data_IF_847005521007
#
_entry.id   IF_847005521007
#
_cell.length_a   1.000
_cell.length_b   1.000
_cell.length_c   1.000
_cell.angle_alpha   90.00
_cell.angle_beta   90.00
_cell.angle_gamma   90.00
#
_symmetry.space_group_name_H-M   'P 1'
#
loop_
_entity.id
_entity.type
_entity.pdbx_description
1 polymer ?
#
# COMPACT_ATOMS: atom_id res chain seq x y z
N UNK A 1 13.11 12.84 7.55
CA UNK A 1 13.73 13.31 6.17
C UNK A 1 12.54 12.42 5.32
N UNK A 2 13.55 11.44 4.74
CA UNK A 2 13.12 10.52 3.92
C UNK A 2 11.21 9.82 4.03
N UNK A 3 10.89 9.46 4.87
CA UNK A 3 9.83 9.27 5.24
C UNK A 3 8.72 10.45 5.00
N UNK A 4 9.40 11.27 5.36
CA UNK A 4 8.33 12.22 4.79
C UNK A 4 8.14 13.20 3.83
N UNK A 5 9.29 13.00 3.14
CA UNK A 5 9.11 13.33 1.70
C UNK A 5 8.55 12.71 0.99
N UNK A 6 8.35 11.14 0.95
CA UNK A 6 7.89 9.96 0.94
C UNK A 6 6.26 10.06 0.99
N UNK A 7 5.68 10.71 2.19
CA UNK A 7 4.18 10.85 2.77
C UNK A 7 3.47 12.00 1.58
N UNK A 8 4.75 13.19 1.75
CA UNK A 8 4.46 14.31 1.44
C UNK A 8 4.00 14.18 -0.48
N UNK A 9 5.00 13.53 -1.02
CA UNK A 9 5.31 13.11 -2.39
C UNK A 9 3.51 12.25 -2.67
N UNK A 10 3.04 10.97 -1.97
CA UNK A 10 2.13 10.70 -2.02
C UNK A 10 0.48 11.72 -1.86
N UNK A 11 1.11 12.79 -1.08
CA UNK A 11 -0.17 13.12 -0.52
C UNK A 11 0.13 14.56 -1.37
N UNK A 12 0.69 14.83 -2.09
CA UNK A 12 0.39 15.41 -3.14
C UNK A 12 -0.08 15.40 -4.69
N UNK A 13 0.02 14.04 -5.32
CA UNK A 13 -0.90 12.98 -6.23
C UNK A 13 -1.56 12.85 -5.60
N UNK A 14 -3.04 13.29 -6.42
CA UNK A 14 -4.66 12.96 -5.82
C UNK A 14 -4.59 11.35 -6.23
N UNK A 15 -3.85 10.90 -7.57
CA UNK A 15 -4.13 9.24 -7.57
C UNK A 15 -3.28 8.61 -7.26
N UNK A 16 -2.57 8.67 -6.27
CA UNK A 16 -1.40 8.34 -5.70
C UNK A 16 -2.16 7.77 -4.32
N UNK A 17 -2.69 9.37 -3.76
CA UNK A 17 -3.55 9.23 -2.41
C UNK A 17 -4.96 8.25 -2.57
N UNK A 18 -5.71 8.65 -3.69
CA UNK A 18 -6.66 7.86 -3.73
C UNK A 18 -6.10 6.37 -4.05
N UNK A 19 -4.83 5.83 -4.42
CA UNK A 19 -5.13 4.65 -4.88
C UNK A 19 -4.65 3.77 -3.43
N UNK A 20 -3.81 4.63 -2.74
CA UNK A 20 -3.40 4.01 -1.18
C UNK A 20 -4.45 4.27 -0.14
N UNK A 21 -5.30 4.52 -1.07
CA UNK A 21 -6.44 4.49 0.30
C UNK A 21 -7.79 3.79 0.00
N UNK A 22 -7.36 3.23 -1.76
CA UNK A 22 -8.62 1.99 -1.81
C UNK A 22 -7.88 0.45 -1.43
N UNK A 23 -6.55 0.84 -1.47
CA UNK A 23 -5.61 -0.26 -1.32
C UNK A 23 -5.91 -0.65 0.07
N UNK A 24 -5.69 0.29 1.05
CA UNK A 24 -5.98 0.33 2.41
C UNK A 24 -7.02 -0.32 2.90
N UNK A 25 -8.21 0.12 2.25
CA UNK A 25 -9.44 -0.41 2.82
C UNK A 25 -9.68 -1.91 2.29
N UNK A 26 -9.75 -2.09 1.40
CA UNK A 26 -9.14 -3.49 0.66
C UNK A 26 -8.67 -4.22 1.10
N UNK A 27 -7.46 -3.72 1.66
CA UNK A 27 -6.48 -5.01 2.42
C UNK A 27 -6.85 -5.40 3.83
N UNK A 28 -7.39 -4.05 4.58
CA UNK A 28 -7.77 -4.03 5.96
C UNK A 28 -8.86 -5.16 6.10
N UNK A 29 -10.11 -5.29 5.11
CA UNK A 29 -10.98 -5.46 4.72
C UNK A 29 -10.78 -7.41 4.72
N UNK A 30 -10.15 -7.68 3.36
CA UNK A 30 -9.58 -9.32 3.51
C UNK A 30 -8.71 -9.75 4.41
N UNK A 31 -8.01 -9.01 5.50
CA UNK A 31 -7.08 -9.37 5.94
C UNK A 31 -8.30 -9.49 7.46
N UNK A 32 -9.08 -8.78 7.84
CA UNK A 32 -10.15 -9.19 8.57
C UNK A 32 -11.25 -10.42 8.46
N UNK A 33 -11.48 -10.66 7.48
CA UNK A 33 -12.56 -11.63 7.02
C UNK A 33 -11.88 -12.81 6.61
N UNK A 34 -10.56 -13.03 6.89
CA UNK A 34 -9.57 -14.46 7.33
C UNK A 34 -9.82 -14.63 8.30
N UNK A 35 -10.20 -13.71 9.45
CA UNK A 35 -9.74 -14.00 10.73
C UNK A 35 -11.40 -14.10 11.66
N UNK A 36 -11.96 -13.11 11.23
CA UNK A 36 -13.20 -12.78 11.98
C UNK A 36 -14.36 -13.35 11.45
N UNK A 37 -16.05 -13.58 11.81
CA UNK A 37 -16.58 -13.35 10.61
C UNK A 37 -17.81 -12.50 10.67
N UNK A 38 -17.70 -11.56 11.33
CA UNK A 38 -18.38 -10.38 11.13
C UNK A 38 -17.83 -9.70 9.92
N UNK A 39 -17.96 -9.13 9.12
CA UNK A 39 -17.24 -8.31 8.45
C UNK A 39 -16.87 -6.86 8.92
N UNK A 40 -16.11 -6.18 8.13
CA UNK A 40 -16.21 -4.73 8.95
C UNK A 40 -17.29 -4.10 7.67
N UNK A 41 -18.23 -2.91 8.33
CA UNK A 41 -18.49 -1.92 7.17
C UNK A 41 -17.65 -1.04 6.80
N UNK A 42 -17.67 -1.14 5.73
CA UNK A 42 -17.17 -0.28 4.46
C UNK A 42 -16.72 0.63 4.88
N UNK A 43 -18.09 1.50 4.90
CA UNK A 43 -18.05 3.05 4.88
C UNK A 43 -18.00 3.54 6.36
N UNK A 44 -17.95 2.72 7.98
CA UNK A 44 -17.37 3.00 8.76
C UNK A 44 -16.10 2.96 8.56
N UNK A 45 -15.14 1.94 8.12
CA UNK A 45 -13.82 1.97 7.51
C UNK A 45 -13.42 3.36 7.06
N UNK A 46 -14.52 3.43 5.65
CA UNK A 46 -13.80 4.75 4.85
C UNK A 46 -13.61 6.12 5.20
N UNK A 47 -14.97 6.29 6.51
CA UNK A 47 -14.57 7.44 7.97
C UNK A 47 -13.41 7.15 8.42
N UNK A 48 -13.25 6.11 9.05
CA UNK A 48 -12.33 5.89 9.81
C UNK A 48 -10.52 6.20 9.42
N UNK A 49 -10.47 5.54 8.00
CA UNK A 49 -9.47 6.21 7.43
C UNK A 49 -9.06 7.61 7.01
N UNK A 50 -10.50 8.30 6.61
CA UNK A 50 -10.03 9.88 6.45
C UNK A 50 -10.06 10.59 7.72
N UNK A 51 -10.75 10.41 8.80
CA UNK A 51 -10.93 11.08 9.92
C UNK A 51 -11.13 10.20 11.12
N UNK A 52 -10.28 9.44 12.11
CA UNK A 52 -10.30 8.50 13.17
C UNK A 52 -11.55 9.09 13.91
N UNK A 53 -11.28 10.50 14.35
CA UNK A 53 -12.37 10.51 15.48
C UNK A 53 -14.16 10.68 15.40
N UNK A 54 -14.28 10.51 13.77
CA UNK A 54 -15.92 10.88 13.57
C UNK A 54 -15.98 9.19 13.44
N UNK A 55 -15.20 8.08 13.66
CA UNK A 55 -15.54 6.53 13.41
C UNK A 55 -16.64 6.12 14.08
N UNK A 56 -17.46 5.26 13.70
CA UNK A 56 -18.74 4.40 14.60
C UNK A 56 -17.87 3.06 14.51
N UNK A 57 -16.66 2.68 14.13
CA UNK A 57 -16.13 1.47 14.08
C UNK A 57 -15.53 1.17 15.74
N UNK A 58 -16.24 -0.34 15.79
CA UNK A 58 -15.68 -0.90 17.31
C UNK A 58 -13.94 -0.39 17.53
N UNK A 59 -13.59 -0.72 18.84
CA UNK A 59 -12.89 -0.36 19.04
C UNK A 59 -11.75 -1.03 18.89
N UNK A 60 -11.91 -2.87 18.57
CA UNK A 60 -11.43 -4.12 17.87
C UNK A 60 -11.03 -3.93 16.60
N UNK A 61 -12.15 -3.01 16.16
CA UNK A 61 -11.35 -3.24 14.58
C UNK A 61 -10.58 -1.88 14.13
N UNK A 62 -11.33 -0.54 14.95
CA UNK A 62 -10.01 0.39 14.68
C UNK A 62 -8.72 0.03 15.41
N UNK A 63 -8.28 -0.59 16.11
CA UNK A 63 -6.80 -1.40 16.72
C UNK A 63 -6.40 -2.33 15.32
N UNK A 64 -7.40 -3.05 14.85
CA UNK A 64 -6.77 -3.98 13.82
C UNK A 64 -6.26 -3.19 12.40
N UNK A 65 -7.67 -2.22 12.49
CA UNK A 65 -7.09 -1.21 11.03
C UNK A 65 -5.85 -0.27 11.09
N UNK A 66 -5.55 0.11 12.71
CA UNK A 66 -4.41 0.99 12.61
C UNK A 66 -3.41 0.32 12.03
N UNK A 67 -3.01 -1.16 12.42
CA UNK A 67 -2.10 -2.00 12.43
C UNK A 67 -1.54 -1.99 11.03
N UNK A 68 -3.20 -2.59 9.95
CA UNK A 68 -2.71 -2.95 8.43
C UNK A 68 -2.81 -1.81 8.05
N UNK A 69 -3.82 -0.72 8.71
CA UNK A 69 -3.03 0.48 7.71
C UNK A 69 -1.71 1.41 7.75
N UNK A 70 -1.05 0.69 8.74
CA UNK A 70 0.56 0.89 8.67
C UNK A 70 1.19 0.26 7.77
N UNK A 71 1.06 -1.33 7.96
CA UNK A 71 1.38 -2.04 6.41
C UNK A 71 1.28 -1.78 5.70
N UNK A 72 0.26 -1.10 5.10
CA UNK A 72 0.49 -0.58 3.93
C UNK A 72 1.36 0.96 3.69
N UNK A 73 1.11 1.57 4.40
CA UNK A 73 1.98 2.63 4.30
C UNK A 73 2.68 2.62 4.20
N UNK A 74 3.58 1.29 4.74
CA UNK A 74 5.13 1.07 4.83
C UNK A 74 5.08 -0.02 3.56
N UNK A 75 4.22 -0.53 3.08
CA UNK A 75 4.53 -1.08 1.88
C UNK A 75 4.75 0.26 0.64
N UNK A 76 3.52 1.32 0.43
CA UNK A 76 4.05 2.26 -0.11
C UNK A 76 5.68 3.12 -0.25
N UNK A 77 5.28 3.37 1.46
CA UNK A 77 7.33 4.04 1.08
C UNK A 77 8.37 2.94 0.67
N UNK A 78 8.11 1.86 0.46
CA UNK A 78 9.25 0.94 0.81
C UNK A 78 9.23 0.85 -0.88
N UNK A 79 8.15 0.90 -1.25
CA UNK A 79 8.08 0.71 -3.30
C UNK A 79 8.45 2.01 -3.47
N UNK A 80 8.51 3.08 -3.03
CA UNK A 80 8.78 4.64 -3.72
C UNK A 80 10.60 4.43 -3.16
N UNK A 81 11.10 4.14 -2.05
CA UNK A 81 12.55 3.99 -2.12
C UNK A 81 12.83 3.14 -2.84
N UNK A 82 12.08 2.05 -3.60
CA UNK A 82 13.11 0.77 -4.09
C UNK A 82 13.14 1.11 -5.46
N UNK A 83 12.14 2.44 -5.78
CA UNK A 83 11.91 3.31 -7.32
C UNK A 83 13.25 4.12 -7.21
N UNK A 84 13.05 4.33 -6.17
CA UNK A 84 14.42 5.45 -5.97
C UNK A 84 15.66 5.22 -6.41
N UNK A 85 15.96 3.82 -5.69
CA UNK A 85 17.27 3.01 -5.29
C UNK A 85 17.48 3.35 -6.98
N UNK A 86 16.48 2.07 -7.26
CA UNK A 86 16.73 1.40 -8.79
C UNK A 86 17.07 2.46 -10.24
N UNK A 87 16.64 3.91 -9.78
CA UNK A 87 16.93 5.10 -10.81
C UNK A 87 18.41 5.57 -10.31
N UNK A 88 18.72 5.34 -9.24
CA UNK A 88 20.23 5.74 -8.89
C UNK A 88 21.34 4.57 -9.16
N UNK A 89 21.15 3.59 -8.58
CA UNK A 89 21.80 2.42 -9.19
C UNK A 89 21.99 2.18 -11.23
N UNK A 90 20.99 2.29 -12.08
CA UNK A 90 20.72 2.49 -13.22
C UNK A 90 22.06 3.84 -13.77
N UNK A 91 21.75 4.92 -12.85
CA UNK A 91 22.46 6.14 -12.99
C UNK A 91 24.26 5.63 -13.17
N UNK A 92 24.14 5.05 -12.15
CA UNK A 92 26.01 4.65 -11.20
C UNK A 92 26.12 3.45 -12.79
N UNK A 93 25.27 3.04 -13.13
CA UNK A 93 26.27 1.68 -13.90
C UNK A 93 26.22 0.59 -12.93
N UNK A 94 25.67 0.01 -11.84
CA UNK A 94 25.50 -0.74 -11.11
C UNK A 94 24.27 -2.13 -11.33
N UNK A 95 23.23 -1.68 -12.30
CA UNK A 95 22.57 -2.68 -13.11
C UNK A 95 22.24 -2.06 -14.28
N UNK A 96 22.00 -3.18 -15.23
CA UNK A 96 22.19 -2.37 -16.71
C UNK A 96 20.59 -2.35 -16.79
N UNK A 97 19.39 -2.66 -16.30
CA UNK A 97 18.06 -2.54 -15.99
C UNK A 97 16.91 -2.91 -15.15
N UNK A 98 15.91 -2.37 -14.79
CA UNK A 98 14.94 -2.35 -13.75
C UNK A 98 14.82 -3.82 -13.58
N UNK A 99 14.89 -4.87 -14.69
CA UNK A 99 15.04 -6.77 -14.91
C UNK A 99 15.85 -7.02 -14.02
N UNK A 100 17.06 -6.14 -13.75
CA UNK A 100 18.65 -6.86 -13.14
C UNK A 100 18.66 -6.35 -11.80
N UNK A 101 17.77 -5.25 -12.02
CA UNK A 101 17.71 -4.96 -10.05
C UNK A 101 16.42 -5.77 -9.06
N UNK A 102 15.32 -5.54 -10.08
CA UNK A 102 14.67 -6.86 -9.89
C UNK A 102 14.99 -8.43 -8.89
N UNK A 103 15.85 -9.18 -10.18
CA UNK A 103 16.60 -10.10 -9.76
C UNK A 103 17.33 -10.21 -8.52
N UNK A 104 18.23 -9.35 -8.04
CA UNK A 104 19.18 -9.16 -6.96
C UNK A 104 18.88 -8.16 -6.08
N UNK A 105 17.85 -7.36 -6.43
CA UNK A 105 17.62 -6.50 -4.68
C UNK A 105 16.44 -6.92 -4.46
N UNK A 106 15.17 -7.29 -4.92
CA UNK A 106 13.57 -7.63 -4.58
C UNK A 106 13.47 -8.79 -3.88
N UNK A 107 12.73 -8.71 -3.06
CA UNK A 107 12.35 -10.11 -2.29
C UNK A 107 11.73 -10.51 -3.69
N UNK A 108 12.09 -12.52 -3.57
CA UNK A 108 11.11 -13.07 -4.47
C UNK A 108 9.63 -13.33 -4.69
N UNK A 109 9.10 -13.01 -3.45
CA UNK A 109 7.35 -12.43 -3.24
C UNK A 109 6.99 -11.45 -4.79
N UNK A 110 7.79 -10.49 -4.96
CA UNK A 110 7.52 -9.79 -6.25
C UNK A 110 7.33 -10.44 -7.52
N UNK A 111 7.85 -11.76 -7.69
CA UNK A 111 8.10 -12.32 -8.84
C UNK A 111 6.65 -13.36 -9.41
N UNK A 112 5.88 -13.35 -8.37
CA UNK A 112 4.52 -14.35 -7.82
C UNK A 112 3.21 -12.93 -7.83
N UNK A 113 3.68 -11.68 -8.76
CA UNK A 113 2.47 -11.15 -9.18
C UNK A 113 2.13 -11.90 -10.18
N UNK A 114 0.57 -12.67 -9.69
CA UNK A 114 -0.25 -13.70 -10.30
C UNK A 114 -0.85 -13.36 -11.45
N UNK A 115 -0.59 -14.13 -12.66
CA UNK A 115 -1.22 -14.23 -13.61
C UNK A 115 -2.98 -14.16 -13.95
N UNK A 116 -3.13 -13.90 -12.87
CA UNK A 116 -4.87 -14.03 -12.59
C UNK A 116 -5.48 -12.60 -12.08
N UNK A 117 -4.78 -11.39 -12.37
CA UNK A 117 -5.59 -10.58 -12.17
C UNK A 117 -6.00 -9.95 -13.61
N UNK A 118 -7.59 -10.30 -13.66
CA UNK A 118 -7.72 -9.46 -14.41
C UNK A 118 -7.79 -8.14 -14.80
N UNK A 119 -7.72 -7.46 -16.29
CA UNK A 119 -7.16 -6.07 -16.48
C UNK A 119 -8.72 -5.26 -15.90
N UNK A 120 -8.06 -4.38 -15.15
CA UNK A 120 -9.34 -3.56 -15.12
C UNK A 120 -10.12 -3.09 -15.65
N UNK A 121 -11.50 -3.32 -16.29
CA UNK A 121 -11.88 -2.52 -17.19
C UNK A 121 -12.91 -1.62 -16.49
N UNK A 122 -12.16 -0.31 -16.97
CA UNK A 122 -12.66 0.95 -16.62
C UNK A 122 -13.83 0.99 -17.87
N UNK A 123 -15.09 1.09 -16.56
CA UNK A 123 -16.35 1.41 -17.27
C UNK A 123 -16.90 1.95 -15.78
#
# INVERSE_FOLDING_TARGET
MLTQMVELLIQQEPTLLAQRTVDTRRYIMDQWDRTHRAPIDENALAVFLYDETHSSLPEEQKIFAREKGAEVRDCYRNTLFRLLLCGEMLRCGMVTGAEEYCRVFLPATVGNLDRSVPPCSGL
#
